data_IF_581909474468
#
_entry.id   IF_581909474468
#
_cell.length_a   1.000
_cell.length_b   1.000
_cell.length_c   1.000
_cell.angle_alpha   90.00
_cell.angle_beta   90.00
_cell.angle_gamma   90.00
#
_symmetry.space_group_name_H-M   'P 1'
#
loop_
_entity.id
_entity.type
_entity.pdbx_description
1 polymer ?
#
# COMPACT_ATOMS: atom_id res chain seq x y z
N UNK A 1 19.02 -1.55 -12.06
CA UNK A 1 18.32 -2.27 -10.88
C UNK A 1 19.75 -3.30 -10.29
N UNK A 2 18.85 -3.43 -9.30
CA UNK A 2 19.95 -4.48 -8.00
C UNK A 2 18.93 -5.30 -7.81
N UNK A 3 18.78 -6.71 -7.41
CA UNK A 3 18.00 -7.54 -7.14
C UNK A 3 18.90 -9.14 -6.30
N UNK A 4 18.18 -9.60 -5.09
CA UNK A 4 18.99 -10.36 -3.63
C UNK A 4 18.22 -10.25 -3.33
N UNK A 5 19.07 -10.46 -1.98
CA UNK A 5 17.80 -10.80 -0.69
C UNK A 5 17.41 -9.31 -0.35
N UNK A 6 16.14 -9.48 0.60
CA UNK A 6 15.83 -8.19 0.54
C UNK A 6 16.57 -7.62 2.03
N UNK A 7 16.87 -8.50 2.79
CA UNK A 7 17.47 -7.19 3.76
C UNK A 7 18.44 -6.63 3.53
N UNK A 8 19.48 -7.17 2.65
CA UNK A 8 20.82 -6.71 2.37
C UNK A 8 20.32 -6.02 0.81
N UNK A 9 19.66 -5.86 0.28
CA UNK A 9 19.29 -4.76 -0.17
C UNK A 9 18.80 -3.46 0.27
N UNK A 10 17.61 -3.57 1.37
CA UNK A 10 17.70 -2.69 2.22
C UNK A 10 18.10 -1.77 2.96
N UNK A 11 19.66 -2.71 3.39
CA UNK A 11 20.68 -2.11 3.92
C UNK A 11 21.26 -0.94 3.08
N UNK A 12 21.86 -1.86 1.73
CA UNK A 12 22.28 -0.75 0.82
C UNK A 12 22.00 0.00 0.85
N UNK A 13 20.47 0.24 0.34
CA UNK A 13 19.46 1.15 -0.15
C UNK A 13 19.57 2.42 1.25
N UNK A 14 19.58 2.65 2.25
CA UNK A 14 20.09 2.90 3.24
C UNK A 14 21.47 3.58 3.24
N UNK A 15 22.28 2.75 2.79
CA UNK A 15 23.67 3.68 2.74
C UNK A 15 23.54 4.20 1.44
N UNK A 16 22.66 4.08 0.47
CA UNK A 16 23.22 5.07 -0.84
C UNK A 16 22.29 6.17 -0.32
N UNK A 17 21.09 6.33 0.20
CA UNK A 17 20.36 7.23 0.54
C UNK A 17 21.15 8.03 1.95
N UNK A 18 22.48 7.55 2.54
CA UNK A 18 23.16 8.56 3.45
C UNK A 18 23.80 9.22 2.45
N UNK A 19 24.82 8.49 1.43
CA UNK A 19 25.67 9.02 0.57
C UNK A 19 25.35 10.10 -0.57
N UNK A 20 23.91 9.90 -0.64
CA UNK A 20 23.04 11.33 -1.52
C UNK A 20 22.84 12.19 -0.42
N UNK A 21 22.11 12.26 0.61
CA UNK A 21 22.30 13.33 1.59
C UNK A 21 23.73 13.85 1.42
N UNK A 22 24.36 13.31 1.81
CA UNK A 22 26.42 13.98 2.27
C UNK A 22 26.84 14.61 1.03
N UNK A 23 26.09 13.92 -0.15
CA UNK A 23 26.67 14.58 -0.95
C UNK A 23 25.64 15.79 -1.82
N UNK A 24 24.41 16.72 -0.61
CA UNK A 24 23.84 17.71 -1.23
C UNK A 24 22.55 17.52 -1.40
N UNK A 25 22.18 16.27 -1.70
CA UNK A 25 20.70 15.49 -2.63
C UNK A 25 19.87 15.46 -1.48
N UNK A 26 19.48 16.48 -0.52
CA UNK A 26 18.56 16.54 1.04
C UNK A 26 17.04 15.92 0.33
N UNK A 27 16.54 15.96 -1.02
CA UNK A 27 15.33 15.47 -1.05
C UNK A 27 14.94 13.81 -1.33
N UNK A 28 16.27 13.09 -1.58
CA UNK A 28 16.28 11.57 -1.67
C UNK A 28 15.82 11.09 -0.82
N UNK A 29 15.30 10.11 -1.05
CA UNK A 29 14.28 8.94 0.14
C UNK A 29 14.16 7.84 -0.48
N UNK A 30 13.70 7.05 0.79
CA UNK A 30 13.22 5.97 -0.35
C UNK A 30 11.65 5.45 0.49
N UNK A 31 11.15 5.02 -1.01
CA UNK A 31 10.06 4.56 -1.25
C UNK A 31 9.80 2.97 -1.11
N UNK A 32 8.66 2.41 -0.15
CA UNK A 32 8.54 1.06 -0.42
C UNK A 32 9.88 -0.03 0.57
N UNK A 33 10.67 0.71 1.15
CA UNK A 33 11.41 0.26 1.92
C UNK A 33 10.88 -0.49 3.22
N UNK A 34 10.05 0.56 4.40
CA UNK A 34 9.25 0.10 4.98
C UNK A 34 8.17 -0.76 4.93
N UNK A 35 7.44 -1.26 6.03
CA UNK A 35 6.75 -1.31 5.74
C UNK A 35 5.09 -0.57 5.44
N UNK A 36 5.63 0.39 5.49
CA UNK A 36 4.71 1.63 5.60
C UNK A 36 3.64 1.65 4.12
N UNK A 37 4.51 1.13 2.91
CA UNK A 37 3.88 1.16 1.76
C UNK A 37 2.97 -0.56 1.72
N UNK A 38 1.72 -0.08 1.28
CA UNK A 38 0.68 -1.58 1.58
C UNK A 38 0.62 -2.21 2.49
N UNK A 39 1.18 -1.52 3.64
CA UNK A 39 0.87 -2.06 5.04
C UNK A 39 1.85 -4.03 5.01
N UNK A 40 2.90 -4.02 5.01
CA UNK A 40 3.69 -5.50 4.55
C UNK A 40 4.44 -5.22 3.29
N UNK A 41 5.19 -4.14 2.62
CA UNK A 41 6.29 -4.35 1.18
C UNK A 41 5.38 -4.51 0.22
N UNK A 42 6.05 -4.58 -0.78
CA UNK A 42 6.28 -4.77 -1.78
C UNK A 42 7.07 -6.16 -2.41
N UNK A 43 7.90 -6.00 -1.79
CA UNK A 43 9.50 -6.62 -1.53
C UNK A 43 10.43 -5.84 -2.82
N UNK A 44 9.92 -4.69 -3.53
CA UNK A 44 10.20 -4.10 -4.35
C UNK A 44 10.49 -2.82 -3.60
N UNK A 45 11.36 -1.97 -4.14
CA UNK A 45 11.53 -0.14 -3.13
C UNK A 45 11.94 0.18 -4.31
N UNK A 46 12.58 1.71 -4.25
CA UNK A 46 12.97 2.78 -4.99
C UNK A 46 13.51 3.48 -4.03
N UNK A 47 14.59 4.15 -4.50
CA UNK A 47 15.09 5.26 -4.04
C UNK A 47 15.16 6.65 -5.32
N UNK A 48 14.32 7.47 -4.47
CA UNK A 48 13.43 8.58 -5.04
C UNK A 48 14.33 9.81 -4.98
N UNK A 49 15.10 10.83 -5.86
CA UNK A 49 15.24 12.03 -5.46
C UNK A 49 14.47 13.28 -5.66
N UNK A 50 13.43 12.48 -5.70
CA UNK A 50 12.14 13.74 -4.89
C UNK A 50 10.62 13.27 -4.56
N UNK A 51 9.95 13.89 -4.86
CA UNK A 51 8.93 13.05 -4.00
C UNK A 51 7.87 12.32 -5.21
N UNK A 52 7.41 11.16 -4.61
CA UNK A 52 6.74 10.04 -5.00
C UNK A 52 5.84 10.70 -5.71
N UNK A 53 5.23 11.86 -5.58
CA UNK A 53 3.81 12.24 -6.98
C UNK A 53 4.63 12.82 -7.89
N UNK A 54 5.81 12.61 -8.50
CA UNK A 54 6.68 13.51 -9.63
C UNK A 54 7.00 11.99 -10.13
N UNK A 55 7.11 11.23 -9.62
CA UNK A 55 7.23 10.10 -10.45
C UNK A 55 5.87 9.01 -10.19
N UNK A 56 4.31 9.65 -10.51
CA UNK A 56 3.46 8.99 -10.41
C UNK A 56 3.19 8.03 -9.54
N UNK A 57 3.72 7.74 -8.19
CA UNK A 57 3.96 7.23 -7.09
C UNK A 57 2.85 7.63 -6.01
N UNK A 58 1.78 6.79 -5.78
CA UNK A 58 1.22 7.41 -3.88
C UNK A 58 1.86 7.48 -3.15
N UNK A 59 2.01 8.17 -1.86
CA UNK A 59 2.23 8.60 -1.23
C UNK A 59 2.23 7.76 0.15
N UNK A 60 0.88 6.96 0.32
CA UNK A 60 0.67 6.10 0.84
C UNK A 60 -0.42 5.02 0.48
N UNK A 61 -0.20 3.85 -0.39
CA UNK A 61 -1.39 3.36 -0.74
C UNK A 61 -1.73 2.24 0.28
N UNK A 62 -3.12 2.00 0.21
CA UNK A 62 -3.34 1.31 1.09
C UNK A 62 -3.84 -0.29 0.17
N UNK A 63 -3.75 -1.17 1.16
CA UNK A 63 -4.08 -2.68 0.62
C UNK A 63 -5.53 -2.45 -0.40
N UNK A 64 -5.81 -2.81 -1.27
CA UNK A 64 -7.23 -3.18 -1.85
C UNK A 64 -8.23 -4.25 -0.72
N UNK A 65 -7.19 -5.38 -0.62
CA UNK A 65 -7.93 -6.44 0.10
C UNK A 65 -8.63 -6.04 1.78
N UNK A 66 -7.65 -4.68 2.50
CA UNK A 66 -8.42 -4.29 3.19
C UNK A 66 -10.17 -3.79 3.34
N UNK A 67 -10.33 -3.70 2.33
CA UNK A 67 -12.08 -3.37 1.90
C UNK A 67 -12.92 -4.86 1.99
N UNK A 68 -12.21 -5.83 1.50
CA UNK A 68 -13.16 -7.09 1.11
C UNK A 68 -14.13 -7.56 2.39
N UNK A 69 -13.56 -7.90 3.66
CA UNK A 69 -14.30 -7.92 4.47
C UNK A 69 -15.22 -6.98 4.72
N UNK A 70 -15.30 -6.27 5.48
CA UNK A 70 -16.20 -4.99 5.54
C UNK A 70 -17.44 -4.72 4.27
N UNK A 71 -16.91 -4.76 2.99
CA UNK A 71 -17.75 -4.98 1.81
C UNK A 71 -18.56 -6.19 1.88
N UNK A 72 -17.71 -7.07 2.37
CA UNK A 72 -18.72 -8.50 2.17
C UNK A 72 -19.45 -8.56 3.45
N UNK A 73 -19.45 -8.04 4.41
CA UNK A 73 -20.60 -7.73 5.53
C UNK A 73 -21.76 -7.03 5.40
N UNK A 74 -21.25 -5.80 4.52
CA UNK A 74 -22.48 -4.91 4.10
C UNK A 74 -23.72 -5.47 2.87
N UNK A 75 -22.92 -6.70 2.38
CA UNK A 75 -23.65 -7.30 1.03
C UNK A 75 -24.78 -7.97 1.75
N UNK A 76 -24.00 -8.95 2.96
CA UNK A 76 -24.91 -9.65 3.58
C UNK A 76 -25.49 -9.43 4.55
N UNK A 77 -25.71 -8.39 5.35
CA UNK A 77 -26.56 -7.42 5.84
C UNK A 77 -27.70 -7.10 4.65
N UNK A 78 -27.11 -6.68 3.65
CA UNK A 78 -28.14 -5.60 2.47
C UNK A 78 -29.30 -7.21 2.35
N UNK A 79 -28.62 -8.53 1.83
CA UNK A 79 -29.11 -9.34 1.47
C UNK A 79 -30.17 -10.34 2.35
N UNK A 80 -29.66 -10.09 3.37
CA UNK A 80 -31.06 -10.62 4.81
C UNK A 80 -32.01 -9.26 4.82
N UNK A 81 -31.74 -8.46 5.03
CA UNK A 81 -33.07 -6.88 4.92
C UNK A 81 -33.80 -7.40 3.71
N UNK A 82 -33.32 -7.63 2.39
CA UNK A 82 -33.98 -7.51 1.22
C UNK A 82 -34.75 -8.58 1.59
N UNK A 83 -33.91 -10.09 1.88
CA UNK A 83 -35.18 -11.40 1.83
C UNK A 83 -35.94 -10.90 2.87
N UNK A 84 -35.91 -10.67 3.95
CA UNK A 84 -36.91 -10.42 5.49
C UNK A 84 -38.22 -9.46 4.61
N UNK A 85 -37.69 -8.11 3.61
CA UNK A 85 -38.71 -7.80 3.40
C UNK A 85 -39.59 -8.06 2.28
N UNK A 86 -38.78 -9.22 1.27
CA UNK A 86 -39.63 -9.99 0.43
C UNK A 86 -40.46 -10.88 1.36
N UNK A 87 -40.44 -11.42 1.83
CA UNK A 87 -41.10 -12.45 2.83
C UNK A 87 -42.42 -11.06 3.41
N UNK A 88 -41.88 -10.45 4.06
CA UNK A 88 -42.96 -9.12 4.53
C UNK A 88 -43.89 -8.82 3.15
N UNK A 89 -43.68 -8.50 2.04
CA UNK A 89 -44.10 -8.14 1.11
C UNK A 89 -45.09 -8.83 -0.04
N UNK A 90 -44.65 -10.20 0.16
CA UNK A 90 -44.72 -11.09 -0.68
C UNK A 90 -45.90 -12.14 -0.07
N UNK A 91 -46.15 -11.98 1.30
CA UNK A 91 -47.12 -12.67 2.29
C UNK A 91 -48.62 -12.02 2.15
N UNK A 92 -48.50 -10.98 1.40
CA UNK A 92 -50.28 -10.39 0.71
C UNK A 92 -50.93 -11.19 -0.13
#
# INVERSE_FOLDING_TARGET
>A
IQFGEVEQLKSNARARLGLLHERGVEDARLYGVDDNILEGGLNSFFLLLDEPAIYNLPENPLRPSNNVVPASLWTVVTALLLGLMGIIFFKE
#
